data_IF_525074709245
#
_entry.id   IF_525074709245
#
_cell.length_a   1.000
_cell.length_b   1.000
_cell.length_c   1.000
_cell.angle_alpha   90.00
_cell.angle_beta   90.00
_cell.angle_gamma   90.00
#
_symmetry.space_group_name_H-M   'P 1'
#
loop_
_entity.id
_entity.type
_entity.pdbx_description
1 polymer ?
#
# COMPACT_ATOMS: atom_id res chain seq x y z
N UNK A 1 -7.21 1.07 -2.49
CA UNK A 1 -8.35 -0.28 -2.17
C UNK A 1 -7.85 -1.20 -1.13
N UNK A 2 -8.96 -1.60 -0.20
CA UNK A 2 -8.81 -2.52 0.94
C UNK A 2 -9.94 -3.14 0.85
N UNK A 3 -9.44 -4.87 1.03
CA UNK A 3 -10.61 -5.84 0.94
C UNK A 3 -11.45 -6.09 2.41
N UNK A 4 -12.88 -6.33 1.78
CA UNK A 4 -13.59 -6.06 2.99
C UNK A 4 -13.09 -7.74 3.70
N UNK A 5 -13.23 -7.44 4.81
CA UNK A 5 -13.33 -8.67 5.52
C UNK A 5 -14.24 -8.88 6.70
N UNK A 6 -14.86 -10.45 6.51
CA UNK A 6 -15.92 -10.75 7.03
C UNK A 6 -15.52 -10.45 8.80
N UNK A 7 -16.18 -10.42 9.99
CA UNK A 7 -15.65 -10.34 11.33
C UNK A 7 -17.18 -10.14 11.91
N UNK A 8 -16.77 -11.42 13.16
CA UNK A 8 -18.46 -11.66 13.65
C UNK A 8 -19.14 -10.66 14.32
N UNK A 9 -18.36 -9.62 14.68
CA UNK A 9 -18.81 -8.18 15.63
C UNK A 9 -19.36 -7.45 14.86
N UNK A 10 -19.58 -7.24 13.22
CA UNK A 10 -20.11 -6.00 12.44
C UNK A 10 -21.38 -6.41 11.39
N UNK A 11 -22.02 -5.91 11.53
CA UNK A 11 -23.37 -5.57 10.50
C UNK A 11 -23.40 -6.75 9.66
N UNK A 12 -22.15 -6.80 8.82
CA UNK A 12 -21.76 -7.56 7.43
C UNK A 12 -21.26 -8.90 8.00
N UNK A 13 -21.21 -9.33 9.11
CA UNK A 13 -20.29 -10.62 9.43
C UNK A 13 -20.78 -11.89 8.75
N UNK A 14 -22.06 -11.63 7.51
CA UNK A 14 -22.34 -12.14 6.69
C UNK A 14 -22.37 -12.51 5.18
N UNK A 15 -21.91 -11.37 4.80
CA UNK A 15 -21.78 -10.94 3.72
C UNK A 15 -20.26 -11.36 3.31
N UNK A 16 -20.49 -11.70 1.94
CA UNK A 16 -19.07 -12.32 0.89
C UNK A 16 -18.04 -11.87 1.02
N UNK A 17 -16.44 -11.99 1.09
CA UNK A 17 -15.38 -11.60 1.13
C UNK A 17 -15.39 -11.39 -0.37
N UNK A 18 -14.46 -10.09 -1.05
CA UNK A 18 -14.50 -10.11 -2.21
C UNK A 18 -13.00 -10.92 -2.60
N UNK A 19 -13.18 -12.16 -3.66
CA UNK A 19 -12.17 -13.05 -4.26
C UNK A 19 -11.07 -12.04 -4.77
N UNK A 20 -9.85 -13.03 -4.84
CA UNK A 20 -8.53 -12.05 -5.54
C UNK A 20 -8.67 -11.85 -6.88
N UNK A 21 -9.92 -12.43 -7.66
CA UNK A 21 -9.62 -12.26 -9.06
C UNK A 21 -10.70 -10.97 -9.06
N UNK A 22 -11.29 -10.45 -7.74
CA UNK A 22 -12.54 -9.23 -8.18
C UNK A 22 -11.58 -8.40 -7.53
N UNK A 23 -10.51 -8.17 -6.78
CA UNK A 23 -9.79 -7.29 -6.41
C UNK A 23 -8.65 -7.24 -7.52
N UNK A 24 -8.38 -8.11 -8.29
CA UNK A 24 -7.60 -7.67 -9.37
C UNK A 24 -8.07 -7.28 -10.37
N UNK A 25 -9.08 -7.08 -11.23
CA UNK A 25 -10.41 -6.66 -11.78
C UNK A 25 -10.34 -4.82 -11.57
N UNK A 26 -10.62 -5.08 -10.25
CA UNK A 26 -10.90 -3.72 -9.62
C UNK A 26 -9.90 -2.82 -9.91
N UNK A 27 -8.54 -3.54 -9.38
CA UNK A 27 -6.89 -2.49 -9.30
C UNK A 27 -6.67 -2.23 -10.99
N UNK A 28 -7.14 -3.36 -11.97
CA UNK A 28 -6.79 -3.52 -13.31
C UNK A 28 -7.62 -2.12 -13.92
N UNK A 29 -8.96 -2.06 -13.83
CA UNK A 29 -10.20 -1.08 -13.74
C UNK A 29 -9.67 0.03 -12.91
N UNK A 30 -9.16 0.30 -11.89
CA UNK A 30 -8.62 1.73 -11.65
C UNK A 30 -7.41 2.36 -11.96
N UNK A 31 -6.49 1.60 -12.60
CA UNK A 31 -5.41 1.63 -13.55
C UNK A 31 -5.59 2.64 -14.52
N UNK A 32 -6.37 1.71 -15.15
CA UNK A 32 -6.52 2.02 -16.73
C UNK A 32 -7.70 3.41 -16.63
N UNK A 33 -8.97 3.67 -15.56
CA UNK A 33 -9.03 4.94 -15.44
C UNK A 33 -8.72 6.10 -15.60
N UNK A 34 -8.03 6.15 -14.19
CA UNK A 34 -7.20 7.18 -13.29
C UNK A 34 -5.68 7.23 -13.91
N UNK A 35 -5.58 6.35 -14.69
CA UNK A 35 -4.13 7.12 -15.76
C UNK A 35 -2.83 6.09 -14.94
N UNK A 36 -1.49 6.11 -15.78
CA UNK A 36 -0.60 5.20 -15.43
C UNK A 36 -0.09 6.49 -14.11
N UNK A 37 -0.07 7.31 -13.46
CA UNK A 37 0.36 8.38 -12.62
C UNK A 37 -0.64 8.35 -10.91
N UNK A 38 -1.27 7.80 -11.36
CA UNK A 38 -1.96 7.79 -10.31
C UNK A 38 -1.56 6.58 -8.95
N UNK A 39 -1.40 7.17 -7.76
CA UNK A 39 -0.80 5.91 -6.72
C UNK A 39 -1.88 4.98 -6.68
N UNK A 40 -2.18 3.65 -6.71
CA UNK A 40 -2.96 2.85 -6.52
C UNK A 40 -2.50 1.76 -5.49
N UNK A 41 -2.87 2.11 -4.17
CA UNK A 41 -2.17 1.00 -3.05
C UNK A 41 -3.38 -0.17 -2.60
N UNK A 42 -2.84 -1.19 -2.30
CA UNK A 42 -3.32 -2.17 -1.58
C UNK A 42 -2.75 -3.00 -0.32
N UNK A 43 -3.03 -3.36 0.69
CA UNK A 43 -2.97 -4.31 1.57
C UNK A 43 -2.06 -5.65 1.36
N UNK A 44 -1.52 -5.71 1.48
CA UNK A 44 -0.53 -7.56 1.15
C UNK A 44 -1.38 -8.55 2.19
N UNK A 45 -1.13 -8.37 3.29
CA UNK A 45 -1.64 -8.99 4.33
C UNK A 45 -3.33 -9.52 3.64
N UNK A 46 -4.16 -9.13 3.26
CA UNK A 46 -5.25 -9.57 2.71
C UNK A 46 -5.22 -10.39 1.58
N UNK A 47 -4.34 -10.24 0.84
CA UNK A 47 -4.62 -11.65 -0.02
C UNK A 47 -3.23 -12.73 0.03
N UNK A 48 -2.63 -12.80 1.16
CA UNK A 48 -2.14 -13.62 1.83
C UNK A 48 -1.02 -14.54 0.96
N UNK A 49 -1.03 -15.02 0.07
CA UNK A 49 -0.08 -15.63 -0.70
C UNK A 49 0.06 -15.41 -2.52
N UNK A 50 -1.23 -14.96 -2.38
CA UNK A 50 -1.53 -14.38 -3.92
C UNK A 50 -1.17 -12.86 -3.93
N UNK A 51 -0.50 -11.84 -2.95
CA UNK A 51 -0.28 -10.82 -2.86
C UNK A 51 0.38 -10.14 -3.87
N UNK A 52 1.34 -11.08 -4.24
CA UNK A 52 2.41 -10.73 -5.24
C UNK A 52 1.57 -10.33 -6.50
N UNK A 53 0.53 -10.74 -6.78
CA UNK A 53 -0.38 -10.60 -8.28
C UNK A 53 -0.96 -8.93 -7.77
N UNK A 54 -0.87 -8.45 -7.09
CA UNK A 54 -1.86 -7.14 -6.87
C UNK A 54 -0.87 -6.02 -7.68
N UNK A 55 0.38 -6.43 -7.80
CA UNK A 55 1.42 -5.43 -8.79
C UNK A 55 1.33 -6.08 -10.12
N UNK A 56 0.76 -7.07 -10.59
CA UNK A 56 0.15 -7.38 -12.00
C UNK A 56 -0.99 -6.79 -12.16
N UNK A 57 -2.01 -6.54 -11.07
CA UNK A 57 -2.78 -5.84 -11.84
C UNK A 57 -2.44 -4.11 -11.20
N UNK A 58 -1.49 -3.57 -11.90
CA UNK A 58 -1.12 -2.16 -11.54
C UNK A 58 -1.36 -1.43 -10.61
N UNK A 59 -0.82 -2.06 -8.97
CA UNK A 59 -0.81 -0.71 -7.73
C UNK A 59 0.65 -0.76 -7.98
N UNK A 60 1.42 0.28 -7.23
CA UNK A 60 2.53 1.21 -7.31
C UNK A 60 2.90 1.36 -5.77
N UNK A 61 1.97 0.60 -4.56
CA UNK A 61 2.03 1.29 -3.37
C UNK A 61 1.33 0.10 -2.53
N UNK A 62 2.66 -0.46 -1.73
CA UNK A 62 1.99 -1.82 -0.42
C UNK A 62 0.90 -1.12 0.70
N UNK A 63 -0.20 -0.87 0.56
CA UNK A 63 -0.85 -0.84 1.82
C UNK A 63 -0.42 -1.26 3.10
N UNK A 64 -0.46 -0.24 4.20
CA UNK A 64 -0.10 -0.61 5.27
C UNK A 64 0.88 -2.05 5.78
N UNK A 65 2.13 -1.53 5.81
CA UNK A 65 3.25 -2.69 6.52
C UNK A 65 3.43 -1.98 7.96
N UNK A 66 4.11 -2.71 8.44
CA UNK A 66 4.81 -2.62 10.11
C UNK A 66 5.67 -4.10 10.64
N UNK A 67 6.59 -3.74 11.02
CA UNK A 67 7.45 -4.88 11.38
C UNK A 67 7.35 -5.03 12.54
N UNK A 68 6.63 -3.83 13.65
CA UNK A 68 6.75 -3.56 14.83
C UNK A 68 5.06 -4.00 15.17
N UNK A 69 4.05 -3.58 14.93
CA UNK A 69 2.58 -3.28 15.47
C UNK A 69 2.12 -4.24 14.37
N UNK A 70 0.77 -5.06 15.33
CA UNK A 70 0.01 -5.89 14.43
C UNK A 70 -1.09 -4.55 13.63
N UNK A 71 -1.71 -5.47 12.25
CA UNK A 71 -2.66 -4.30 11.81
C UNK A 71 -3.99 -4.43 13.11
N UNK A 72 -3.93 -3.21 13.70
CA UNK A 72 -5.34 -2.99 14.33
C UNK A 72 -6.76 -3.40 13.42
N UNK A 73 -7.17 -2.75 11.97
CA UNK A 73 -8.26 -3.33 11.46
C UNK A 73 -8.54 -4.87 11.43
N UNK A 74 -7.31 -5.43 10.75
CA UNK A 74 -7.55 -6.97 10.67
C UNK A 74 -6.33 -7.72 11.55
N UNK A 75 -6.50 -7.49 12.77
CA UNK A 75 -5.45 -8.43 14.08
C UNK A 75 -5.53 -9.86 13.30
N UNK A 76 -6.21 -10.49 12.51
CA UNK A 76 -6.20 -11.66 12.13
C UNK A 76 -5.06 -11.77 11.07
N UNK A 77 -4.81 -10.46 10.21
CA UNK A 77 -4.38 -10.95 9.00
C UNK A 77 -2.72 -9.65 8.90
N UNK A 78 -1.84 -11.26 9.79
CA UNK A 78 -0.28 -10.40 10.06
C UNK A 78 0.15 -9.55 8.65
N UNK A 79 1.13 -8.69 9.17
CA UNK A 79 2.08 -8.00 7.89
C UNK A 79 2.66 -9.32 7.31
N UNK A 80 3.11 -9.00 6.09
CA UNK A 80 4.05 -10.10 5.49
C UNK A 80 5.42 -9.70 6.08
N UNK A 81 6.29 -10.26 6.40
CA UNK A 81 8.09 -9.85 6.43
C UNK A 81 8.65 -9.17 5.18
N UNK A 82 9.25 -7.77 5.76
CA UNK A 82 9.91 -7.06 4.97
C UNK A 82 10.79 -7.71 3.82
N UNK A 83 11.59 -8.78 4.15
CA UNK A 83 12.36 -9.65 3.43
C UNK A 83 11.41 -10.47 2.22
N UNK A 84 10.24 -10.79 2.22
CA UNK A 84 9.43 -11.49 1.23
C UNK A 84 8.31 -10.19 0.41
N UNK A 85 8.51 -9.32 1.19
CA UNK A 85 7.74 -8.05 0.58
C UNK A 85 8.77 -7.79 -0.44
N UNK A 86 10.44 -7.43 -0.09
CA UNK A 86 11.35 -7.14 -1.09
C UNK A 86 11.11 -8.33 -2.29
N UNK A 87 11.76 -9.44 -1.85
CA UNK A 87 11.92 -10.40 -3.04
C UNK A 87 10.66 -10.82 -4.02
N UNK A 88 9.41 -10.75 -3.47
CA UNK A 88 8.32 -10.91 -4.40
C UNK A 88 8.17 -9.39 -5.59
N UNK A 89 8.29 -8.12 -4.53
CA UNK A 89 8.59 -7.33 -5.71
C UNK A 89 9.91 -7.22 -6.76
N UNK A 90 10.70 -7.55 -5.98
CA UNK A 90 11.67 -7.48 -7.12
C UNK A 90 11.37 -8.77 -8.37
N UNK A 91 10.92 -9.41 -7.28
CA UNK A 91 11.08 -10.17 -8.40
C UNK A 91 9.74 -10.12 -9.46
N UNK A 92 8.78 -8.95 -9.81
CA UNK A 92 8.25 -8.50 -10.86
C UNK A 92 9.11 -7.27 -11.68
N UNK A 93 10.30 -7.54 -11.25
CA UNK A 93 10.97 -5.86 -11.84
C UNK A 93 10.99 -4.51 -11.28
N UNK A 94 9.80 -4.52 -10.13
CA UNK A 94 10.08 -3.04 -9.30
C UNK A 94 11.20 -3.23 -8.30
N UNK A 95 11.27 -1.88 -7.25
CA UNK A 95 11.92 -1.98 -6.26
C UNK A 95 11.19 -1.62 -5.20
N UNK A 96 11.08 -2.28 -4.48
CA UNK A 96 10.75 -2.30 -3.03
C UNK A 96 11.16 -0.44 -1.82
N UNK A 97 10.96 0.47 -1.81
CA UNK A 97 11.08 1.43 -1.21
C UNK A 97 9.89 2.36 -0.11
N UNK A 98 10.51 2.29 0.92
CA UNK A 98 9.52 3.04 1.97
C UNK A 98 9.63 4.57 1.79
N UNK A 99 8.37 4.59 1.65
CA UNK A 99 7.78 6.33 1.52
C UNK A 99 7.67 6.90 2.69
N UNK A 100 7.46 8.20 2.73
CA UNK A 100 6.89 9.48 4.43
C UNK A 100 5.20 9.16 3.72
N UNK A 101 4.53 9.55 4.96
CA UNK A 101 3.11 9.68 4.40
C UNK A 101 2.39 10.38 3.40
N UNK A 102 3.43 11.10 2.96
CA UNK A 102 3.24 11.77 1.36
C UNK A 102 4.02 11.02 0.45
N UNK A 103 3.76 10.95 -0.63
CA UNK A 103 4.14 10.40 -2.09
C UNK A 103 5.23 11.76 -2.59
N UNK A 104 5.84 11.62 -3.14
CA UNK A 104 7.23 12.35 -3.07
C UNK A 104 6.68 13.61 -3.98
N UNK A 105 5.43 13.40 -5.07
CA UNK A 105 5.09 14.61 -5.76
C UNK A 105 4.15 15.54 -4.88
N UNK A 106 3.76 15.26 -4.03
CA UNK A 106 3.48 16.17 -3.07
C UNK A 106 4.64 16.89 -1.94
N UNK A 107 5.66 16.27 -2.14
CA UNK A 107 6.65 16.72 -1.35
C UNK A 107 7.49 17.91 -1.98
N UNK A 108 7.18 17.48 -3.54
CA UNK A 108 7.93 18.67 -3.96
C UNK A 108 7.22 20.00 -4.36
N UNK A 109 5.51 20.01 -4.13
CA UNK A 109 4.99 21.11 -4.05
C UNK A 109 5.05 21.91 -2.98
N UNK A 110 5.12 23.27 -3.95
CA UNK A 110 4.90 24.88 -2.85
C UNK A 110 4.00 24.93 -2.07
N UNK A 111 3.86 25.16 -1.18
CA UNK A 111 2.91 25.02 0.08
C UNK A 111 1.81 23.96 0.72
N UNK A 112 2.49 22.74 -0.33
CA UNK A 112 1.51 21.55 0.19
C UNK A 112 1.23 21.63 1.58
N UNK A 113 2.40 21.61 2.49
CA UNK A 113 2.44 21.05 3.95
C UNK A 113 3.08 22.84 4.80
N UNK A 114 2.52 22.54 5.80
CA UNK A 114 3.10 23.76 6.82
C UNK A 114 4.44 23.91 7.01
N UNK A 115 5.05 24.99 7.08
CA UNK A 115 6.66 25.27 7.19
C UNK A 115 7.02 23.72 8.58
N UNK A 116 6.51 23.80 9.59
CA UNK A 116 6.47 22.92 10.60
C UNK A 116 6.74 21.50 9.85
N UNK A 117 5.68 20.84 9.39
CA UNK A 117 5.47 19.89 8.37
C UNK A 117 6.99 19.65 7.50
N UNK A 118 7.05 20.89 7.04
CA UNK A 118 8.27 20.61 5.69
C UNK A 118 9.87 20.32 6.90
N UNK A 119 9.85 21.15 7.62
CA UNK A 119 11.48 21.20 8.29
C UNK A 119 11.11 19.46 8.25
N UNK A 120 10.11 18.83 9.30
CA UNK A 120 10.37 17.53 9.37
C UNK A 120 10.68 16.53 8.24
N UNK A 121 9.76 16.80 7.15
CA UNK A 121 10.15 15.58 6.04
C UNK A 121 11.87 15.79 5.29
N UNK A 122 12.06 17.03 5.71
CA UNK A 122 13.46 17.47 4.96
C UNK A 122 14.51 16.32 5.82
N UNK A 123 14.38 16.33 7.06
CA UNK A 123 14.94 15.46 8.18
C UNK A 123 14.91 14.06 7.99
N UNK A 124 13.42 13.48 7.01
CA UNK A 124 13.49 12.20 6.88
C UNK A 124 13.35 11.93 5.24
N UNK A 125 13.58 12.77 5.00
CA UNK A 125 13.34 11.99 3.29
C UNK A 125 14.73 11.78 2.64
N UNK A 126 14.72 11.47 1.95
CA UNK A 126 15.95 11.38 0.84
C UNK A 126 15.76 12.74 -0.40
N UNK A 127 16.73 12.50 -1.33
CA UNK A 127 16.92 13.53 -1.88
C UNK A 127 15.54 13.31 -3.02
N UNK A 128 15.55 12.08 -3.33
CA UNK A 128 14.64 11.57 -4.41
C UNK A 128 12.78 11.29 -3.57
N UNK A 129 12.87 12.18 -2.43
CA UNK A 129 11.57 12.10 -1.70
C UNK A 129 11.03 10.91 -1.04
N UNK A 130 11.66 9.97 -1.17
CA UNK A 130 11.41 8.54 -0.32
C UNK A 130 11.87 8.71 1.13
N UNK A 131 11.72 8.00 1.77
CA UNK A 131 12.32 7.90 3.34
C UNK A 131 13.28 7.64 3.07
N UNK A 132 15.16 8.60 3.76
CA UNK A 132 15.97 7.61 4.41
C UNK A 132 16.26 6.75 5.27
N UNK A 133 16.68 5.64 4.76
CA UNK A 133 16.63 4.16 5.46
C UNK A 133 17.62 3.91 6.57
#
# INVERSE_FOLDING_TARGET
MQNFRAKRDIPMAHHVEPSVEEMLRTLAVARLILGAEMNLQAPPNLSYQDFPRLLDAGINDWGGISPVTKDFINPEAAWPQIAKLQKETEARGFVLRERLALYPEFLAREHFVSARVRQKIDELAAADGFATC
#
